data_IF_922787201798
#
_entry.id   IF_922787201798
#
_cell.length_a   1.000
_cell.length_b   1.000
_cell.length_c   1.000
_cell.angle_alpha   90.00
_cell.angle_beta   90.00
_cell.angle_gamma   90.00
#
_symmetry.space_group_name_H-M   'P 1'
#
loop_
_entity.id
_entity.type
_entity.pdbx_description
1 polymer ?
#
# COMPACT_ATOMS: atom_id res chain seq x y z
N UNK A 1 0.59 0.23 17.00
CA UNK A 1 0.17 1.08 15.86
C UNK A 1 1.11 0.04 14.54
N UNK A 2 0.43 0.67 13.37
CA UNK A 2 1.09 0.20 12.38
C UNK A 2 2.25 0.59 11.84
N UNK A 3 3.09 0.15 10.92
CA UNK A 3 4.13 0.69 10.51
C UNK A 3 4.44 0.79 8.54
N UNK A 4 4.52 1.72 8.11
CA UNK A 4 4.60 1.71 6.65
C UNK A 4 6.23 2.38 6.13
N UNK A 5 6.69 1.79 4.94
CA UNK A 5 7.82 1.95 4.82
C UNK A 5 7.43 1.96 2.86
N UNK A 6 8.36 3.21 1.81
CA UNK A 6 7.90 3.37 0.62
C UNK A 6 9.62 3.24 0.23
N UNK A 7 9.61 2.91 -0.68
CA UNK A 7 10.86 3.18 -1.70
C UNK A 7 10.89 3.32 -3.12
N UNK A 8 11.34 4.19 -4.09
CA UNK A 8 11.38 4.65 -4.83
C UNK A 8 13.24 5.04 -5.35
N UNK A 9 13.77 4.64 -6.15
CA UNK A 9 15.29 4.83 -6.41
C UNK A 9 15.90 3.67 -7.55
N UNK A 10 17.47 3.62 -7.14
CA UNK A 10 18.10 3.11 -8.17
C UNK A 10 18.41 1.66 -7.31
N UNK A 11 18.31 1.26 -6.24
CA UNK A 11 18.56 -0.07 -5.28
C UNK A 11 17.37 -0.55 -5.36
N UNK A 12 17.88 -2.15 -5.15
CA UNK A 12 16.70 -2.86 -4.96
C UNK A 12 15.70 -2.73 -3.48
N UNK A 13 14.48 -2.36 -3.65
CA UNK A 13 12.88 -1.65 -3.26
C UNK A 13 13.19 -3.21 -1.76
N UNK A 14 13.08 -4.55 -1.98
CA UNK A 14 12.92 -5.18 -1.55
C UNK A 14 13.94 -5.45 -0.37
N UNK A 15 14.85 -5.19 -0.20
CA UNK A 15 16.54 -5.43 0.61
C UNK A 15 15.75 -3.65 2.02
N UNK A 16 15.50 -2.83 0.63
CA UNK A 16 15.64 -0.86 1.86
C UNK A 16 13.88 -1.97 2.70
N UNK A 17 13.42 -1.96 2.34
CA UNK A 17 11.96 -2.50 2.63
C UNK A 17 11.92 -3.18 3.90
N UNK A 18 12.43 -4.38 3.47
CA UNK A 18 12.81 -5.60 4.47
C UNK A 18 13.40 -4.66 5.74
N UNK A 19 14.31 -3.96 5.34
CA UNK A 19 15.26 -3.00 6.86
C UNK A 19 14.07 -1.96 7.41
N UNK A 20 14.14 -1.78 6.85
CA UNK A 20 12.57 -0.72 7.24
C UNK A 20 11.87 -1.33 8.60
N UNK A 21 11.00 -2.20 7.65
CA UNK A 21 9.59 -2.97 7.95
C UNK A 21 10.63 -4.02 9.52
N UNK A 22 11.91 -4.07 9.75
CA UNK A 22 12.52 -4.42 10.66
C UNK A 22 12.49 -3.41 11.54
N UNK A 23 13.04 -2.31 11.36
CA UNK A 23 12.81 -0.92 12.17
C UNK A 23 11.95 -0.75 12.64
N UNK A 24 10.61 -1.38 11.93
CA UNK A 24 9.21 -0.72 12.46
C UNK A 24 8.62 -1.86 13.32
N UNK A 25 9.22 -2.95 13.58
CA UNK A 25 8.62 -4.32 14.16
C UNK A 25 7.84 -3.96 15.43
N UNK A 26 8.64 -2.80 16.08
CA UNK A 26 8.41 -2.77 17.65
C UNK A 26 6.79 -1.78 17.45
N UNK A 27 6.46 -1.54 16.38
CA UNK A 27 5.09 -0.58 15.98
C UNK A 27 4.05 -1.66 15.24
N UNK A 28 4.47 -2.61 15.05
CA UNK A 28 3.45 -3.98 14.84
C UNK A 28 3.88 -5.23 14.54
N UNK A 29 3.62 -6.34 14.61
CA UNK A 29 4.70 -7.90 14.29
C UNK A 29 3.68 -9.01 14.69
N UNK A 30 1.97 -8.68 14.07
CA UNK A 30 1.16 -9.69 13.65
C UNK A 30 1.28 -10.41 12.21
N UNK A 31 1.80 -9.56 11.10
CA UNK A 31 1.93 -9.26 9.80
C UNK A 31 2.67 -8.60 9.10
N UNK A 32 3.40 -9.16 7.86
CA UNK A 32 3.85 -7.92 7.21
C UNK A 32 4.19 -8.17 5.83
N UNK A 33 4.16 -7.63 4.93
CA UNK A 33 4.51 -7.52 3.54
C UNK A 33 4.74 -6.47 2.68
N UNK A 34 5.58 -6.68 1.55
CA UNK A 34 5.56 -5.64 0.72
C UNK A 34 4.80 -6.04 -0.68
N UNK A 35 4.73 -4.60 -1.65
CA UNK A 35 4.67 -5.18 -2.95
C UNK A 35 5.86 -4.30 -3.61
N UNK A 36 6.25 -5.06 -4.32
CA UNK A 36 7.43 -4.18 -5.33
C UNK A 36 7.38 -4.32 -7.07
N UNK A 37 7.55 -3.36 -7.89
CA UNK A 37 7.74 -3.36 -9.29
C UNK A 37 8.41 -4.35 -9.40
N UNK A 38 8.23 -5.40 -10.23
CA UNK A 38 8.63 -7.07 -10.55
C UNK A 38 8.52 -7.07 -12.13
N UNK A 39 9.58 -6.93 -12.45
CA UNK A 39 9.16 -7.67 -14.31
C UNK A 39 7.71 -6.72 -14.66
N UNK A 40 7.24 -5.81 -15.00
CA UNK A 40 6.35 -4.77 -15.67
C UNK A 40 4.83 -5.27 -14.77
N UNK A 41 5.25 -6.20 -13.44
CA UNK A 41 4.15 -6.24 -12.58
C UNK A 41 4.05 -5.65 -10.97
N UNK A 42 2.91 -5.70 -10.06
CA UNK A 42 3.35 -5.45 -9.15
C UNK A 42 3.13 -6.60 -8.24
N UNK A 43 4.13 -7.26 -7.68
CA UNK A 43 4.53 -8.49 -6.92
C UNK A 43 3.92 -8.15 -5.43
N UNK A 44 3.51 -9.03 -5.15
CA UNK A 44 2.80 -8.78 -3.93
C UNK A 44 3.35 -9.59 -2.49
N UNK A 45 3.93 -9.39 -1.61
CA UNK A 45 4.31 -10.73 -0.66
C UNK A 45 3.92 -10.09 0.53
N UNK A 46 3.54 -11.31 1.33
CA UNK A 46 2.83 -11.09 2.46
C UNK A 46 2.53 -12.27 3.21
N UNK A 47 2.75 -12.08 5.00
CA UNK A 47 2.70 -13.31 5.59
C UNK A 47 2.25 -12.19 6.68
N UNK A 48 1.54 -13.82 7.51
CA UNK A 48 1.38 -13.73 9.01
C UNK A 48 1.81 -14.28 9.94
N UNK A 49 2.61 -13.33 11.15
CA UNK A 49 3.74 -13.30 12.14
C UNK A 49 4.40 -12.03 11.81
N UNK A 50 5.87 -12.15 12.76
CA UNK A 50 6.69 -11.42 12.18
C UNK A 50 7.90 -11.29 11.33
N UNK A 51 8.23 -10.10 10.81
CA UNK A 51 8.82 -9.79 9.10
C UNK A 51 9.69 -10.68 8.92
N UNK A 52 10.62 -11.43 9.90
CA UNK A 52 11.26 -13.03 9.84
C UNK A 52 11.04 -13.86 8.69
N UNK A 53 9.86 -13.74 8.60
CA UNK A 53 8.77 -14.75 8.03
C UNK A 53 8.68 -14.13 6.66
N UNK A 54 8.43 -13.01 6.53
CA UNK A 54 8.04 -12.51 4.98
C UNK A 54 9.75 -12.55 4.82
N UNK A 55 10.67 -12.28 5.50
CA UNK A 55 12.21 -12.85 4.97
C UNK A 55 12.13 -13.87 3.83
N UNK A 56 11.96 -14.69 4.96
CA UNK A 56 12.21 -15.98 4.48
C UNK A 56 11.17 -16.43 3.51
N UNK A 57 10.02 -15.82 2.97
CA UNK A 57 9.29 -15.93 1.75
C UNK A 57 9.57 -15.41 0.42
N UNK A 58 10.78 -14.04 0.65
CA UNK A 58 11.29 -12.97 -0.28
C UNK A 58 12.72 -13.93 -0.46
N UNK A 59 13.62 -14.62 0.54
CA UNK A 59 14.50 -15.24 0.09
C UNK A 59 14.20 -16.30 -1.32
N UNK A 60 13.07 -17.10 -0.33
CA UNK A 60 12.63 -18.03 -1.93
C UNK A 60 11.84 -17.91 -2.96
N UNK A 61 11.29 -16.94 -3.23
CA UNK A 61 10.20 -16.09 -4.11
C UNK A 61 11.27 -15.50 -5.14
N UNK A 62 11.98 -14.35 -4.46
CA UNK A 62 13.07 -13.43 -4.81
C UNK A 62 12.08 -12.50 -5.79
N UNK A 63 12.04 -11.04 -4.94
CA UNK A 63 10.93 -10.26 -5.33
C UNK A 63 12.57 -9.02 -5.78
N UNK A 64 12.58 -8.83 -6.69
CA UNK A 64 13.26 -7.43 -7.31
C UNK A 64 12.61 -6.44 -7.93
N UNK A 65 13.28 -4.99 -7.60
CA UNK A 65 12.82 -3.90 -8.35
C UNK A 65 13.24 -2.48 -7.95
N UNK A 66 13.32 -1.25 -8.22
CA UNK A 66 13.59 0.03 -7.94
C UNK A 66 12.19 0.51 -7.16
N UNK A 67 11.17 0.47 -7.48
CA UNK A 67 9.97 0.73 -6.29
C UNK A 67 8.85 -0.16 -5.92
N UNK A 68 8.75 0.23 -4.42
CA UNK A 68 7.80 -0.81 -3.66
C UNK A 68 7.12 0.04 -2.30
N UNK A 69 6.54 -0.55 -1.77
CA UNK A 69 6.14 -0.25 -0.13
C UNK A 69 6.05 -1.46 0.70
N UNK A 70 5.84 -1.43 1.86
CA UNK A 70 5.58 -2.30 2.75
C UNK A 70 5.36 -1.90 3.99
N UNK A 71 4.74 -2.62 4.98
CA UNK A 71 3.87 -2.27 6.20
C UNK A 71 4.15 -3.73 6.85
N UNK A 72 3.79 -2.96 8.33
CA UNK A 72 4.16 -4.17 9.48
C UNK A 72 2.48 -3.83 9.76
N UNK A 73 1.91 -5.17 10.67
CA UNK A 73 0.52 -4.94 10.45
C UNK A 73 0.71 -4.80 12.57
N UNK A 74 -0.44 -4.40 12.91
CA UNK A 74 -0.88 -4.18 14.54
C UNK A 74 -2.66 -4.70 13.78
N UNK A 75 -3.61 -5.64 13.95
CA UNK A 75 -4.38 -5.81 13.74
C UNK A 75 -5.56 -5.14 14.58
N UNK A 76 -6.37 -4.63 14.14
CA UNK A 76 -7.32 -3.85 14.69
C UNK A 76 -8.81 -4.06 13.94
N UNK A 77 -8.60 -4.64 12.42
CA UNK A 77 -9.85 -5.35 11.87
C UNK A 77 -9.50 -6.58 11.06
N UNK A 78 -10.05 -7.73 11.71
CA UNK A 78 -10.10 -8.92 10.51
C UNK A 78 -8.87 -9.64 11.33
N UNK A 79 -8.90 -11.20 11.03
CA UNK A 79 -7.77 -11.81 11.92
C UNK A 79 -6.76 -11.92 10.89
N UNK A 80 -5.69 -12.25 12.04
CA UNK A 80 -4.42 -12.41 11.57
C UNK A 80 -3.92 -13.36 10.10
N UNK A 81 -4.34 -12.99 9.40
CA UNK A 81 -4.10 -14.35 7.95
C UNK A 81 -3.13 -13.75 6.57
N UNK A 82 -2.71 -14.56 6.51
CA UNK A 82 -2.11 -14.21 4.92
C UNK A 82 -2.69 -12.75 4.38
N UNK A 83 -4.11 -12.96 4.38
CA UNK A 83 -4.36 -12.69 3.43
C UNK A 83 -5.25 -11.46 4.30
N UNK A 84 -5.73 -11.30 5.08
CA UNK A 84 -6.13 -9.65 5.86
C UNK A 84 -4.81 -9.04 6.17
N UNK A 85 -3.12 -9.72 5.62
CA UNK A 85 -2.21 -8.96 6.02
C UNK A 85 -1.78 -7.85 4.52
N UNK A 86 -1.06 -6.58 4.52
CA UNK A 86 -0.82 -5.74 4.00
C UNK A 86 -0.08 -6.24 3.11
N UNK A 87 0.34 -5.35 2.04
CA UNK A 87 -0.72 -5.24 1.41
C UNK A 87 -1.79 -5.19 0.42
N UNK A 88 -2.67 -4.63 0.30
CA UNK A 88 -3.90 -4.87 -0.27
C UNK A 88 -4.06 -4.34 -1.49
N UNK A 89 -4.67 -5.09 -2.44
CA UNK A 89 -5.13 -4.76 -4.03
C UNK A 89 -6.31 -4.56 -4.31
N UNK A 90 -6.34 -3.59 -4.81
CA UNK A 90 -7.83 -2.71 -5.62
C UNK A 90 -7.92 -3.06 -7.06
N UNK A 91 -9.45 -2.88 -7.47
CA UNK A 91 -10.09 -3.36 -9.42
C UNK A 91 -9.29 -4.85 -9.19
N UNK A 92 -8.73 -5.02 -10.62
CA UNK A 92 -8.17 -6.93 -11.09
C UNK A 92 -6.88 -6.15 -11.29
N UNK A 93 -6.51 -5.80 -10.06
CA UNK A 93 -4.58 -5.48 -10.00
C UNK A 93 -3.96 -3.95 -9.79
N UNK A 94 -4.78 -3.15 -10.64
CA UNK A 94 -4.36 -2.20 -11.18
C UNK A 94 -3.98 -1.17 -10.00
N UNK A 95 -4.28 -1.59 -8.70
CA UNK A 95 -4.33 -0.21 -7.38
C UNK A 95 -4.15 -0.87 -6.09
N UNK A 96 -2.23 -0.69 -5.81
CA UNK A 96 -2.09 -1.83 -4.61
C UNK A 96 -1.36 -0.50 -3.93
N UNK A 97 -1.85 -0.76 -2.24
CA UNK A 97 -1.94 -0.15 -1.15
C UNK A 97 -1.95 -0.59 0.15
N UNK A 98 -0.81 0.11 1.05
CA UNK A 98 -0.57 -0.02 2.29
C UNK A 98 -1.24 1.21 3.44
N UNK A 99 -2.13 0.69 3.98
CA UNK A 99 -2.54 2.18 5.19
C UNK A 99 -2.36 1.73 6.18
N UNK A 100 -2.44 2.49 7.12
CA UNK A 100 -1.80 2.73 8.76
C UNK A 100 -3.42 4.04 8.96
N UNK A 101 -4.41 3.55 10.05
CA UNK A 101 -5.06 4.15 10.96
C UNK A 101 -6.91 3.27 10.64
N UNK A 102 -7.89 4.33 10.56
CA UNK A 102 -9.10 3.25 10.82
C UNK A 102 -9.99 4.02 9.61
N UNK A 103 -10.79 3.65 8.93
CA UNK A 103 -12.08 3.51 7.74
C UNK A 103 -13.08 3.27 8.39
N UNK A 104 -13.98 4.16 8.95
CA UNK A 104 -15.08 4.43 10.07
C UNK A 104 -16.23 3.84 8.83
N UNK A 105 -16.27 4.76 7.82
CA UNK A 105 -17.61 4.31 6.92
C UNK A 105 -17.13 2.88 5.98
N UNK A 106 -15.80 2.19 6.23
CA UNK A 106 -15.92 0.66 4.82
C UNK A 106 -16.79 0.26 5.02
N UNK A 107 -17.84 -0.07 5.81
CA UNK A 107 -19.17 -0.97 5.51
C UNK A 107 -19.94 -0.24 4.78
N UNK A 108 -20.11 0.94 4.70
CA UNK A 108 -21.26 1.41 3.35
C UNK A 108 -20.55 1.44 2.23
N UNK A 109 -19.02 1.79 2.44
CA UNK A 109 -18.21 1.81 0.97
C UNK A 109 -18.47 0.43 0.55
N UNK A 110 -18.04 -0.57 1.41
CA UNK A 110 -18.09 -1.81 1.15
C UNK A 110 -19.48 -2.04 0.25
N UNK A 111 -20.33 -1.59 0.70
CA UNK A 111 -21.58 -2.22 0.16
C UNK A 111 -21.90 -1.35 -1.15
N UNK A 112 -21.21 0.00 -1.30
CA UNK A 112 -21.25 0.64 -2.57
C UNK A 112 -20.80 -0.28 -3.83
N UNK A 113 -19.43 0.10 -2.96
CA UNK A 113 -18.59 -0.97 -4.33
C UNK A 113 -18.88 -2.24 -4.80
N UNK A 114 -19.26 -3.00 -3.54
CA UNK A 114 -20.31 -4.64 -4.24
C UNK A 114 -21.26 -4.52 -5.41
N UNK A 115 -21.95 -3.40 -5.01
CA UNK A 115 -23.26 -3.38 -5.72
C UNK A 115 -22.58 -2.82 -6.88
N UNK A 116 -21.39 -2.33 -7.38
CA UNK A 116 -20.78 -1.82 -8.91
C UNK A 116 -20.21 -3.11 -9.42
N UNK A 117 -20.07 -3.95 -8.72
CA UNK A 117 -19.00 -5.44 -9.01
C UNK A 117 -18.10 -5.94 -8.66
N UNK A 118 -17.46 -5.21 -7.23
CA UNK A 118 -16.44 -5.43 -6.95
C UNK A 118 -16.34 -6.31 -5.61
N UNK A 119 -15.41 -7.33 -6.19
CA UNK A 119 -15.13 -8.65 -5.18
C UNK A 119 -14.09 -8.29 -4.11
N UNK A 120 -14.62 -8.46 -2.72
CA UNK A 120 -13.72 -7.85 -1.21
C UNK A 120 -13.57 -9.38 -1.37
N UNK A 121 -11.86 -9.79 -0.91
CA UNK A 121 -11.37 -10.97 -0.28
C UNK A 121 -11.11 -11.35 1.08
N UNK A 122 -10.85 -9.46 1.45
CA UNK A 122 -10.59 -9.36 2.78
C UNK A 122 -11.36 -9.02 3.84
N UNK A 123 -11.30 -9.02 4.85
CA UNK A 123 -12.66 -8.20 6.08
C UNK A 123 -12.07 -7.06 6.56
N UNK A 124 -10.57 -6.80 6.15
CA UNK A 124 -10.00 -5.59 6.33
C UNK A 124 -10.89 -4.32 5.77
N UNK A 125 -10.75 -3.16 6.30
CA UNK A 125 -11.41 -1.52 5.97
C UNK A 125 -10.35 -1.49 5.29
N UNK A 126 -9.16 -1.63 4.71
CA UNK A 126 -8.12 -1.11 4.02
C UNK A 126 -8.54 -1.89 2.14
N UNK A 127 -9.17 -2.88 2.33
CA UNK A 127 -9.42 -3.41 1.05
C UNK A 127 -10.48 -2.45 -0.12
N UNK A 128 -11.14 -1.38 1.39
CA UNK A 128 -12.17 -0.34 0.48
C UNK A 128 -11.84 0.95 0.04
N UNK A 129 -10.22 0.94 1.06
CA UNK A 129 -9.83 2.11 0.02
C UNK A 129 -9.59 1.63 -1.50
N UNK A 130 -8.59 0.53 -1.28
CA UNK A 130 -8.10 -0.20 -2.51
C UNK A 130 -9.06 0.27 -3.94
N UNK A 131 -9.73 -0.53 -3.72
CA UNK A 131 -11.51 -0.62 -4.40
C UNK A 131 -11.99 0.87 -5.03
N UNK A 132 -11.94 1.66 -4.03
CA UNK A 132 -12.36 3.46 -4.11
C UNK A 132 -11.07 3.69 -5.29
N UNK A 133 -10.32 3.80 -4.71
CA UNK A 133 -9.12 4.45 -5.81
C UNK A 133 -9.27 3.91 -7.28
N UNK A 134 -9.53 2.31 -7.49
CA UNK A 134 -9.77 1.43 -8.68
C UNK A 134 -10.69 1.88 -9.26
N UNK A 135 -11.83 1.91 -8.43
CA UNK A 135 -13.05 2.55 -8.99
C UNK A 135 -12.94 4.49 -9.89
N UNK A 136 -12.17 5.12 -9.34
CA UNK A 136 -12.22 6.00 -9.64
C UNK A 136 -11.14 6.44 -10.88
N UNK A 137 -9.67 5.48 -10.85
CA UNK A 137 -9.46 5.57 -11.68
C UNK A 137 -9.91 4.69 -13.06
N UNK A 138 -10.72 3.76 -12.89
CA UNK A 138 -11.51 3.07 -14.13
C UNK A 138 -12.39 4.06 -14.77
N UNK A 139 -13.00 5.16 -13.83
CA UNK A 139 -13.75 6.19 -14.13
C UNK A 139 -13.45 7.08 -14.93
N UNK A 140 -11.96 7.80 -14.48
CA UNK A 140 -11.26 8.36 -15.12
C UNK A 140 -10.42 8.27 -16.68
N UNK A 141 -10.22 6.78 -16.71
CA UNK A 141 -10.18 6.15 -17.63
C UNK A 141 -10.89 5.85 -18.96
N UNK A 142 -12.19 5.87 -18.56
CA UNK A 142 -13.21 5.70 -19.36
C UNK A 142 -13.69 6.97 -19.90
N UNK A 143 -13.52 8.04 -18.99
CA UNK A 143 -13.73 9.47 -19.52
C UNK A 143 -12.96 10.21 -20.41
N UNK A 144 -11.70 10.11 -20.10
CA UNK A 144 -10.54 10.89 -20.50
C UNK A 144 -9.73 10.05 -22.05
N UNK A 145 -10.45 8.55 -22.00
CA UNK A 145 -9.69 7.97 -22.79
C UNK A 145 -7.81 7.94 -22.27
N UNK A 146 -7.62 8.30 -21.88
CA UNK A 146 -5.92 8.26 -21.19
C UNK A 146 -5.38 6.86 -20.58
N UNK A 147 -4.67 6.40 -21.02
CA UNK A 147 -3.61 5.86 -19.82
C UNK A 147 -3.17 6.43 -18.70
N UNK A 148 -3.07 6.00 -17.54
CA UNK A 148 -2.76 6.63 -15.86
C UNK A 148 -1.26 7.75 -16.17
N UNK A 149 -1.33 8.82 -16.21
CA UNK A 149 -0.79 9.82 -15.34
C UNK A 149 -0.29 10.11 -14.11
N UNK A 150 0.66 10.84 -13.98
CA UNK A 150 1.09 10.58 -12.38
C UNK A 150 -0.34 12.03 -11.78
N UNK A 151 -0.48 12.81 -12.79
CA UNK A 151 -1.72 13.55 -12.35
C UNK A 151 -3.18 13.13 -11.89
N UNK A 152 -3.15 11.92 -12.89
CA UNK A 152 -4.46 11.40 -12.70
C UNK A 152 -4.11 10.41 -11.41
N UNK A 153 -3.15 9.84 -10.92
CA UNK A 153 -2.79 8.76 -10.23
C UNK A 153 -3.17 10.20 -8.75
N UNK A 154 -2.60 10.80 -8.59
CA UNK A 154 -2.55 11.59 -7.18
C UNK A 154 -4.23 12.09 -6.97
N UNK A 155 -5.16 12.23 -8.71
CA UNK A 155 -6.50 12.89 -8.75
C UNK A 155 -7.47 12.16 -7.92
N UNK A 156 -7.39 11.19 -8.52
CA UNK A 156 -8.14 9.44 -8.27
C UNK A 156 -7.73 9.26 -6.96
N UNK A 157 -6.80 9.41 -5.87
CA UNK A 157 -5.89 9.18 -4.62
C UNK A 157 -6.95 10.25 -3.73
N UNK A 158 -6.64 11.49 -4.19
CA UNK A 158 -7.16 12.61 -3.38
C UNK A 158 -9.04 12.31 -3.86
N UNK A 159 -10.17 11.91 -5.00
CA UNK A 159 -11.01 11.80 -5.20
C UNK A 159 -11.82 10.54 -3.79
N UNK A 160 -10.47 9.63 -3.87
CA UNK A 160 -11.25 8.53 -2.89
C UNK A 160 -10.32 8.68 -1.76
N UNK A 161 -10.04 9.63 -1.05
CA UNK A 161 -9.84 9.74 0.20
C UNK A 161 -10.84 11.09 1.30
N UNK A 162 -11.21 12.10 -0.11
CA UNK A 162 -12.09 13.03 0.30
C UNK A 162 -13.79 12.38 0.55
N UNK A 163 -13.85 10.68 0.77
CA UNK A 163 -14.75 9.97 0.75
C UNK A 163 -15.04 8.97 2.03
N UNK A 164 -13.34 9.27 2.74
CA UNK A 164 -13.29 8.25 3.55
C UNK A 164 -13.25 8.69 4.81
N UNK A 165 -14.24 8.66 5.77
CA UNK A 165 -14.55 9.13 7.03
C UNK A 165 -13.13 8.42 8.50
N UNK A 166 -12.63 9.05 8.99
CA UNK A 166 -11.52 8.68 9.84
C UNK A 166 -9.87 8.98 9.78
N UNK A 167 -9.46 8.25 10.34
CA UNK A 167 -7.79 8.80 9.86
C UNK A 167 -6.93 7.69 9.35
N UNK A 168 -6.04 7.89 8.48
CA UNK A 168 -5.17 7.06 7.26
C UNK A 168 -3.69 7.93 7.07
N UNK A 169 -2.97 6.87 6.94
CA UNK A 169 -1.81 7.24 6.43
C UNK A 169 -1.99 6.17 5.31
N UNK A 170 -1.70 6.60 4.11
CA UNK A 170 -1.50 5.31 2.84
C UNK A 170 -0.15 5.80 1.88
N UNK A 171 0.29 4.81 1.34
CA UNK A 171 0.87 4.86 0.30
C UNK A 171 0.69 3.84 -1.17
N UNK A 172 0.58 4.25 -2.31
CA UNK A 172 -0.50 3.74 -3.31
C UNK A 172 1.22 3.50 -4.31
N UNK A 173 0.97 2.02 -5.14
CA UNK A 173 1.24 1.98 -6.29
C UNK A 173 -0.03 1.74 -7.68
N UNK A 174 0.60 2.36 -8.12
CA UNK A 174 -0.32 1.91 -9.66
C UNK A 174 0.36 0.93 -10.55
N UNK A 175 -0.42 0.14 -10.68
CA UNK A 175 0.35 -1.02 -11.80
C UNK A 175 1.09 -0.15 -13.27
N UNK A 176 0.17 0.41 -13.71
CA UNK A 176 0.30 1.20 -14.80
C UNK A 176 1.34 2.57 -14.60
N UNK A 177 1.56 2.75 -13.79
CA UNK A 177 2.66 4.34 -13.44
C UNK A 177 3.63 3.31 -12.25
N UNK A 178 5.09 2.81 -12.83
CA UNK A 178 6.06 2.08 -12.38
C UNK A 178 6.90 2.81 -11.99
N UNK A 179 7.07 3.91 -11.56
CA UNK A 179 7.81 5.15 -11.43
C UNK A 179 7.34 5.94 -10.66
N UNK A 180 5.61 5.78 -9.86
CA UNK A 180 5.43 6.05 -8.83
C UNK A 180 4.88 6.06 -7.43
N UNK A 181 5.04 6.55 -6.49
CA UNK A 181 4.22 6.32 -5.11
C UNK A 181 3.22 7.29 -5.29
N UNK A 182 2.38 7.39 -4.51
CA UNK A 182 1.08 8.09 -3.99
C UNK A 182 0.79 8.53 -2.99
N UNK A 183 1.38 9.44 -1.97
CA UNK A 183 0.81 9.33 -0.37
C UNK A 183 0.20 10.31 0.11
N UNK A 184 -0.75 9.57 1.11
CA UNK A 184 -1.89 10.99 1.38
C UNK A 184 -1.70 10.65 3.05
N UNK A 185 -2.61 11.71 3.79
CA UNK A 185 -2.20 11.23 5.23
C UNK A 185 -3.51 12.14 5.91
N UNK A 186 -4.22 12.21 6.95
CA UNK A 186 -4.80 12.49 7.83
C UNK A 186 -5.07 11.73 9.22
N UNK A 187 -4.67 12.08 10.49
CA UNK A 187 -4.73 11.38 11.47
C UNK A 187 -3.43 10.72 11.84
N UNK A 188 -3.09 9.71 11.31
CA UNK A 188 -1.87 9.59 10.66
C UNK A 188 -0.39 9.69 10.47
N UNK A 189 0.58 9.85 11.27
CA UNK A 189 1.87 10.23 10.74
C UNK A 189 2.12 9.68 9.03
N UNK A 190 2.87 10.27 8.29
CA UNK A 190 3.80 9.85 6.75
C UNK A 190 4.85 11.09 6.87
N UNK A 191 6.06 10.87 6.81
CA UNK A 191 7.18 11.37 6.52
C UNK A 191 7.76 11.14 5.47
N UNK A 192 8.51 12.15 4.39
CA UNK A 192 9.01 12.03 2.92
C UNK A 192 10.53 12.01 3.28
N UNK A 193 11.15 11.40 3.06
CA UNK A 193 12.47 11.28 3.15
C UNK A 193 13.48 11.73 1.39
N UNK A 194 14.24 12.56 1.26
CA UNK A 194 14.50 12.58 0.12
C UNK A 194 16.37 12.74 0.28
N UNK A 195 16.47 11.59 -0.62
CA UNK A 195 18.19 11.22 -0.83
C UNK A 195 18.92 11.67 -2.28
N UNK A 196 20.02 11.13 -2.28
CA UNK A 196 20.28 11.41 -3.44
C UNK A 196 19.94 10.45 -5.01
N UNK A 197 18.97 11.01 -6.00
CA UNK A 197 18.10 10.47 -6.96
C UNK A 197 16.88 8.91 -6.47
N UNK A 198 16.83 9.42 -5.24
CA UNK A 198 15.71 8.16 -4.51
C UNK A 198 14.85 8.65 -3.54
N UNK A 199 13.63 8.30 -3.18
CA UNK A 199 13.00 8.79 -2.40
C UNK A 199 12.26 8.15 -1.64
N UNK A 200 11.75 8.36 -0.29
CA UNK A 200 11.60 7.42 0.81
C UNK A 200 9.72 7.99 1.25
N UNK A 201 9.23 7.28 1.69
CA UNK A 201 8.13 7.12 2.75
C UNK A 201 7.67 6.23 3.60
N UNK A 202 7.99 6.84 4.83
CA UNK A 202 7.37 6.19 6.03
C UNK A 202 6.65 6.85 7.08
N UNK A 203 6.06 5.91 7.95
CA UNK A 203 5.39 6.21 9.06
C UNK A 203 6.31 6.69 10.15
N UNK A 204 7.14 6.96 10.09
CA UNK A 204 8.13 6.96 11.22
C UNK A 204 9.82 7.62 10.42
N UNK A 205 10.46 7.94 11.26
CA UNK A 205 12.04 8.59 10.62
C UNK A 205 12.94 7.54 10.75
N UNK A 206 12.70 6.44 11.64
CA UNK A 206 13.30 5.50 12.12
C UNK A 206 13.84 4.75 10.56
N UNK A 207 13.28 4.15 9.95
CA UNK A 207 13.89 4.16 8.20
C UNK A 207 14.58 4.52 7.82
N UNK A 208 14.24 6.10 7.77
CA UNK A 208 14.70 6.27 7.09
C UNK A 208 16.19 7.26 7.58
N UNK A 209 16.59 6.35 8.55
CA UNK A 209 18.11 7.51 9.58
C UNK A 209 18.69 6.11 9.62
N UNK A 210 19.75 6.28 8.63
CA UNK A 210 20.87 4.63 8.83
C UNK A 210 22.01 4.99 7.07
#
# INVERSE_FOLDING_TARGET
MCGIVGYIGFRNASDFLLDGLHRLEYRGYDSAGIAVFHKGEVAVRKRAGRVCELDRLIETDGVEGTVGIGHTRWATHGETTDVNSHPHVGGNGEVVLVHNGVVENHNSLRTQLQTLGYVFRTTTDTEVIAHLIAHHLEKRIETDGEICTHEACVEVVETAMRKIEGTYGVAVLFRDCPDLIVAARAGSPLVVGIGRGEYFVASDAGPLVG
#
